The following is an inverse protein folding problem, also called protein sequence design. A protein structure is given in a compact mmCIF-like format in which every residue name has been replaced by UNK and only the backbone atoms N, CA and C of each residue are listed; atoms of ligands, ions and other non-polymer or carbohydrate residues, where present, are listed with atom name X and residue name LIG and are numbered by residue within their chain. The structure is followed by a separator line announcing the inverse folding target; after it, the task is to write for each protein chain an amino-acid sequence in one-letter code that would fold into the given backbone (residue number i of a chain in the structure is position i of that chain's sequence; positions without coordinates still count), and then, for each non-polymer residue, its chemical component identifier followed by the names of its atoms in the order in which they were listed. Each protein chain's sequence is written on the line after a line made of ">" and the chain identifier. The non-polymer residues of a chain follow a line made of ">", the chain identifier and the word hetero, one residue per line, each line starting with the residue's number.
data_IF_240567210500
#
_entry.id   IF_240567210500
#
_cell.length_a   1.000
_cell.length_b   1.000
_cell.length_c   1.000
_cell.angle_alpha   90.00
_cell.angle_beta   90.00
_cell.angle_gamma   90.00
#
_symmetry.space_group_name_H-M   'P 1'
#
loop_
_entity.id
_entity.type
_entity.pdbx_description
1 polymer ?
#
# COMPACT_ATOMS: atom_id res chain seq x y z
N UNK A 1 -11.44 0.76 -1.17
CA UNK A 1 -11.54 -0.63 -1.04
C UNK A 1 -12.46 -1.38 -0.28
N UNK A 2 -13.05 -1.05 1.05
CA UNK A 2 -14.39 -1.22 1.48
C UNK A 2 -15.37 -2.06 0.45
N UNK A 3 -15.64 -1.17 -0.44
CA UNK A 3 -16.72 -1.31 -0.92
C UNK A 3 -16.90 -2.30 -2.09
N UNK A 4 -15.71 -2.73 -1.92
CA UNK A 4 -15.91 -3.51 -3.69
C UNK A 4 -16.14 -5.81 -3.02
N UNK A 5 -16.04 -6.06 -1.45
CA UNK A 5 -16.69 -6.88 -0.68
C UNK A 5 -18.06 -7.03 0.18
N UNK A 6 -18.75 -6.08 0.34
CA UNK A 6 -20.06 -5.63 1.34
C UNK A 6 -21.27 -6.38 0.10
N UNK A 7 -21.94 -7.35 0.84
CA UNK A 7 -22.53 -8.17 0.43
C UNK A 7 -22.09 -9.29 -0.50
N UNK A 8 -20.88 -9.18 -0.92
CA UNK A 8 -20.72 -10.38 -1.99
C UNK A 8 -19.78 -11.61 -1.29
N UNK A 9 -20.10 -12.68 -1.35
CA UNK A 9 -19.54 -13.78 -0.45
C UNK A 9 -18.20 -14.04 -0.68
N UNK A 10 -17.12 -13.96 0.33
CA UNK A 10 -15.73 -14.68 -0.24
C UNK A 10 -14.97 -15.36 1.18
N UNK A 11 -13.89 -15.47 0.38
CA UNK A 11 -13.09 -16.61 1.74
C UNK A 11 -11.63 -16.04 2.07
N UNK A 12 -11.77 -15.71 3.34
CA UNK A 12 -10.56 -15.57 3.58
C UNK A 12 -9.58 -16.52 4.03
N UNK A 13 -8.27 -16.86 3.70
CA UNK A 13 -7.38 -17.26 3.91
C UNK A 13 -6.13 -16.76 5.15
N UNK A 14 -5.87 -17.75 5.89
CA UNK A 14 -5.01 -17.31 7.24
C UNK A 14 -4.01 -18.11 7.48
N UNK A 15 -2.62 -17.95 7.78
CA UNK A 15 -1.99 -19.10 7.96
C UNK A 15 -2.00 -19.01 9.84
N UNK A 16 -2.49 -18.27 10.40
CA UNK A 16 -2.91 -18.42 11.84
C UNK A 16 -4.65 -19.04 11.87
N UNK A 17 -3.95 -20.65 12.76
CA UNK A 17 -4.95 -21.57 12.85
C UNK A 17 -6.20 -20.24 14.74
N UNK A 18 -5.45 -20.10 14.90
CA UNK A 18 -6.19 -19.44 16.30
C UNK A 18 -7.13 -18.31 15.22
N UNK A 19 -7.14 -17.45 14.22
CA UNK A 19 -7.84 -16.73 13.04
C UNK A 19 -8.74 -17.02 12.79
N UNK A 20 -8.25 -18.38 12.52
CA UNK A 20 -9.39 -19.25 10.84
C UNK A 20 -10.49 -19.72 12.07
N UNK A 21 -10.61 -19.63 13.43
CA UNK A 21 -11.48 -19.89 14.26
C UNK A 21 -12.51 -18.50 15.26
N UNK A 22 -11.94 -17.16 14.50
CA UNK A 22 -11.84 -15.99 15.01
C UNK A 22 -13.62 -15.48 15.27
N UNK A 23 -14.58 -15.87 14.20
CA UNK A 23 -16.01 -15.57 14.28
C UNK A 23 -16.93 -16.96 15.56
N UNK A 24 -16.20 -18.09 15.48
CA UNK A 24 -17.12 -18.88 16.41
C UNK A 24 -15.99 -18.79 17.96
N UNK A 25 -15.38 -17.95 18.10
CA UNK A 25 -14.66 -17.99 19.63
C UNK A 25 -15.39 -17.66 20.88
N UNK A 26 -15.49 -18.59 21.68
CA UNK A 26 -16.54 -17.65 22.67
C UNK A 26 -16.04 -17.19 23.84
N UNK A 27 -14.94 -16.97 24.01
CA UNK A 27 -14.37 -16.14 24.74
C UNK A 27 -13.60 -15.09 24.14
N UNK A 28 -14.13 -13.09 24.43
CA UNK A 28 -13.40 -12.67 23.45
C UNK A 28 -12.84 -11.50 24.60
N UNK A 29 -11.76 -11.28 24.41
CA UNK A 29 -11.32 -9.57 24.71
C UNK A 29 -12.30 -8.64 24.00
N UNK A 30 -12.52 -7.12 24.69
CA UNK A 30 -13.26 -6.05 24.14
C UNK A 30 -12.73 -5.48 22.67
N UNK A 31 -11.12 -5.98 22.59
CA UNK A 31 -10.50 -5.44 21.68
C UNK A 31 -11.44 -6.62 20.39
N UNK A 32 -11.23 -8.17 20.69
CA UNK A 32 -11.53 -8.92 19.53
C UNK A 32 -13.39 -9.01 19.38
N UNK A 33 -14.05 -8.32 20.57
CA UNK A 33 -15.83 -8.16 20.13
C UNK A 33 -15.68 -6.91 19.25
N UNK A 34 -15.12 -5.45 19.26
CA UNK A 34 -15.06 -4.95 18.39
C UNK A 34 -14.81 -5.19 16.70
N UNK A 35 -14.06 -6.03 16.82
CA UNK A 35 -13.38 -6.50 15.44
C UNK A 35 -14.54 -7.47 14.82
N UNK A 36 -15.09 -8.60 15.93
CA UNK A 36 -15.89 -9.19 15.20
C UNK A 36 -17.44 -8.77 14.64
N UNK A 37 -17.68 -7.60 15.54
CA UNK A 37 -18.70 -6.55 14.92
C UNK A 37 -18.57 -5.81 13.57
N UNK A 38 -17.50 -5.46 13.73
CA UNK A 38 -16.86 -4.59 12.24
C UNK A 38 -17.23 -5.59 11.38
N UNK A 39 -16.31 -6.79 11.78
CA UNK A 39 -16.57 -7.76 10.36
C UNK A 39 -17.85 -8.62 10.25
N UNK A 40 -18.72 -8.34 11.00
CA UNK A 40 -20.22 -9.28 10.83
C UNK A 40 -20.75 -8.63 9.43
N UNK A 41 -20.46 -7.29 9.40
CA UNK A 41 -21.11 -6.91 7.94
C UNK A 41 -20.84 -7.38 6.65
N UNK A 42 -19.65 -8.17 7.03
CA UNK A 42 -19.09 -8.93 5.55
C UNK A 42 -19.51 -10.62 5.59
N UNK A 43 -20.07 -10.86 4.39
CA UNK A 43 -20.47 -12.41 3.90
C UNK A 43 -19.01 -12.73 3.68
N UNK A 44 -18.68 -14.07 4.89
CA UNK A 44 -16.88 -14.37 4.41
C UNK A 44 -16.86 -15.57 5.53
N UNK A 45 -16.09 -16.73 4.79
CA UNK A 45 -15.56 -17.73 5.51
C UNK A 45 -14.19 -17.75 5.92
N UNK A 46 -13.70 -17.90 7.28
CA UNK A 46 -12.15 -18.23 7.40
C UNK A 46 -11.97 -19.83 7.22
N UNK A 47 -10.61 -19.80 6.27
CA UNK A 47 -9.67 -21.54 6.01
C UNK A 47 -8.21 -20.81 6.38
N UNK A 48 -8.14 -22.01 7.61
CA UNK A 48 -7.08 -22.38 7.22
C UNK A 48 -5.89 -22.71 6.46
N UNK A 49 -4.59 -21.72 6.09
CA UNK A 49 -3.93 -22.31 5.06
C UNK A 49 -2.26 -22.63 5.70
N UNK A 50 -1.57 -23.65 5.15
CA UNK A 50 -0.59 -23.71 6.08
C UNK A 50 0.74 -22.24 5.33
N UNK A 51 1.30 -21.85 6.44
CA UNK A 51 2.20 -20.65 6.05
C UNK A 51 2.98 -20.76 4.86
N UNK A 52 3.25 -22.25 4.78
CA UNK A 52 4.58 -22.94 3.51
C UNK A 52 3.91 -22.40 2.29
N UNK A 53 2.38 -22.10 1.97
CA UNK A 53 1.86 -22.29 0.86
C UNK A 53 1.27 -20.91 0.82
N UNK A 54 1.02 -20.32 1.93
CA UNK A 54 0.82 -18.41 1.74
C UNK A 54 1.72 -17.45 1.49
N UNK A 55 2.73 -17.64 0.71
CA UNK A 55 3.87 -17.06 0.23
C UNK A 55 3.65 -15.71 -0.45
N UNK A 56 2.60 -15.33 -1.09
CA UNK A 56 2.37 -14.06 -1.59
C UNK A 56 1.65 -12.88 -0.35
N UNK A 57 1.23 -13.51 0.10
CA UNK A 57 0.39 -12.49 1.99
C UNK A 57 1.92 -12.55 2.22
N UNK A 58 2.71 -13.45 2.68
CA UNK A 58 3.95 -13.15 3.22
C UNK A 58 4.90 -12.46 2.85
N UNK A 59 5.04 -12.52 1.14
CA UNK A 59 5.88 -11.02 0.94
C UNK A 59 5.69 -10.30 0.99
N UNK A 60 4.17 -10.11 0.52
CA UNK A 60 3.54 -8.51 0.62
C UNK A 60 3.86 -8.01 1.79
N UNK A 61 3.53 -8.78 3.26
CA UNK A 61 3.65 -8.09 4.18
C UNK A 61 5.00 -7.75 4.65
N UNK A 62 6.02 -8.90 3.86
CA UNK A 62 7.00 -8.34 4.46
C UNK A 62 8.07 -7.21 3.89
N UNK A 63 6.88 -6.57 2.21
CA UNK A 63 8.05 -5.46 1.82
C UNK A 63 7.76 -4.35 2.53
N UNK A 64 9.26 -3.79 2.87
CA UNK A 64 9.40 -2.72 3.90
C UNK A 64 9.24 -1.67 3.11
N UNK A 65 9.46 -1.12 1.78
CA UNK A 65 8.89 -0.25 1.05
C UNK A 65 7.41 -0.13 0.75
N UNK A 66 6.59 -0.90 1.13
CA UNK A 66 4.61 -0.56 1.35
C UNK A 66 4.88 -0.14 2.96
N UNK A 67 5.66 -0.35 3.68
CA UNK A 67 5.52 -0.04 5.43
C UNK A 67 5.94 1.77 5.15
N UNK A 68 7.22 1.80 4.11
CA UNK A 68 7.51 3.25 3.87
C UNK A 68 6.17 3.95 3.32
N UNK A 69 5.35 3.35 2.26
CA UNK A 69 4.91 4.53 1.44
C UNK A 69 3.32 5.20 2.65
N UNK A 70 3.77 3.95 4.06
CA UNK A 70 2.31 4.45 4.59
C UNK A 70 2.61 6.09 5.24
N UNK A 71 4.27 6.18 5.85
CA UNK A 71 4.85 7.36 6.37
C UNK A 71 5.36 8.35 4.94
N UNK A 72 5.87 7.98 4.00
CA UNK A 72 5.87 8.92 2.83
C UNK A 72 4.59 9.66 2.09
N UNK A 73 3.59 9.34 2.40
CA UNK A 73 2.12 9.46 2.01
C UNK A 73 2.09 10.45 2.91
N UNK A 74 1.81 10.37 4.60
CA UNK A 74 2.31 11.29 5.31
C UNK A 74 2.98 12.43 5.32
N UNK A 75 4.11 12.27 4.66
CA UNK A 75 4.87 13.43 4.85
C UNK A 75 4.82 14.23 3.41
N UNK A 76 4.25 13.55 2.60
CA UNK A 76 4.18 14.47 1.13
C UNK A 76 2.71 14.59 1.75
N UNK A 77 1.68 15.28 2.03
CA UNK A 77 0.99 15.76 2.75
C UNK A 77 1.46 16.48 4.10
N UNK A 78 2.55 16.35 4.38
CA UNK A 78 3.13 17.40 5.94
C UNK A 78 3.54 18.89 5.17
N UNK A 79 2.98 19.87 5.53
CA UNK A 79 3.53 21.23 4.94
C UNK A 79 4.60 21.75 4.85
N UNK A 80 5.81 21.00 5.94
CA UNK A 80 7.40 20.84 5.86
C UNK A 80 7.53 19.96 4.15
N UNK A 81 7.13 19.40 3.67
CA UNK A 81 7.38 18.70 2.56
C UNK A 81 6.87 19.24 1.29
N UNK A 82 5.81 20.29 1.66
CA UNK A 82 4.88 21.28 0.41
C UNK A 82 5.79 23.04 0.14
N UNK A 83 6.39 22.83 1.78
CA UNK A 83 7.63 24.01 1.65
C UNK A 83 8.75 24.08 0.94
N UNK A 84 9.50 22.29 1.46
CA UNK A 84 10.57 21.95 0.17
C UNK A 84 10.24 22.26 -1.20
N UNK A 85 9.21 21.46 -1.59
CA UNK A 85 8.72 21.37 -2.99
C UNK A 85 8.80 22.37 -3.74
N UNK A 86 8.26 23.77 -2.65
CA UNK A 86 7.59 25.01 -3.70
C UNK A 86 8.61 25.36 -3.49
N UNK A 87 10.05 25.55 -2.92
CA UNK A 87 11.39 25.97 -2.73
C UNK A 87 12.12 25.97 -4.02
N UNK A 88 12.03 24.13 -4.08
CA UNK A 88 12.50 23.17 -4.89
C UNK A 88 12.22 23.82 -6.48
N UNK A 89 11.00 23.72 -6.51
CA UNK A 89 10.46 24.12 -7.72
C UNK A 89 10.50 25.95 -8.39
N UNK A 90 10.24 26.97 -7.29
CA UNK A 90 10.96 28.06 -7.22
C UNK A 90 12.68 28.07 -7.88
N UNK A 91 13.20 27.70 -7.14
CA UNK A 91 14.52 27.46 -7.99
C UNK A 91 15.19 26.94 -8.75
N UNK A 92 14.52 25.84 -9.37
CA UNK A 92 14.48 24.88 -10.66
C UNK A 92 13.79 25.53 -11.50
N UNK A 93 12.77 26.40 -11.61
CA UNK A 93 11.71 27.62 -12.09
C UNK A 93 13.02 28.65 -13.07
N UNK A 94 14.08 28.89 -12.25
CA UNK A 94 15.26 29.53 -12.58
C UNK A 94 16.04 29.33 -13.34
N UNK A 95 16.14 27.56 -13.38
CA UNK A 95 17.83 26.88 -14.02
C UNK A 95 17.26 26.21 -15.73
N UNK A 96 18.29 27.02 -16.29
CA UNK A 96 18.13 26.75 -17.56
C UNK A 96 17.86 25.65 -18.45
N UNK A 97 19.35 24.74 -17.54
CA UNK A 97 19.27 23.53 -17.60
C UNK A 97 17.86 22.53 -16.99
N UNK A 98 17.33 22.90 -15.92
CA UNK A 98 16.16 22.40 -15.42
C UNK A 98 15.19 22.59 -16.82
N UNK A 99 15.08 24.08 -16.74
CA UNK A 99 13.96 24.21 -17.76
C UNK A 99 14.04 23.64 -19.39
N UNK A 100 15.61 23.32 -19.64
CA UNK A 100 16.09 22.52 -20.68
C UNK A 100 15.18 20.92 -20.52
N UNK A 101 15.36 20.52 -19.77
CA UNK A 101 14.58 18.80 -19.18
C UNK A 101 13.58 18.51 -19.02
N UNK A 102 12.94 19.83 -18.71
CA UNK A 102 11.35 19.65 -18.89
C UNK A 102 10.35 19.55 -20.02
N UNK A 103 11.63 20.95 -20.88
CA UNK A 103 11.17 20.41 -22.56
C UNK A 103 10.91 19.42 -23.13
N UNK A 104 12.13 18.87 -22.83
CA UNK A 104 12.29 17.60 -22.99
C UNK A 104 11.99 16.02 -22.98
N UNK A 105 10.75 16.62 -21.77
CA UNK A 105 9.85 15.70 -21.90
C UNK A 105 8.58 15.91 -21.68
N UNK A 106 8.39 17.57 -22.31
CA UNK A 106 7.12 17.61 -22.53
C UNK A 106 6.63 17.33 -24.19
N UNK A 107 8.08 17.14 -24.76
CA UNK A 107 8.38 16.96 -25.81
C UNK A 107 8.47 15.02 -26.14
N UNK A 108 7.97 14.29 -25.21
CA UNK A 108 8.50 12.71 -25.36
C UNK A 108 9.74 11.74 -25.25
N UNK A 109 10.78 13.21 -25.44
CA UNK A 109 11.65 12.30 -25.53
C UNK A 109 12.94 12.20 -24.02
N UNK A 110 12.13 12.08 -22.87
CA UNK A 110 12.88 12.31 -21.58
C UNK A 110 13.28 10.39 -21.73
N UNK A 111 12.85 9.32 -22.46
CA UNK A 111 13.11 8.15 -22.68
C UNK A 111 14.38 8.16 -23.18
N UNK A 112 14.98 8.97 -23.47
CA UNK A 112 16.57 8.11 -24.30
C UNK A 112 16.98 8.39 -23.13
N UNK A 113 16.84 8.64 -21.76
CA UNK A 113 18.29 8.26 -21.21
C UNK A 113 18.16 7.64 -20.37
N UNK A 114 17.39 6.25 -20.50
CA UNK A 114 17.85 4.75 -20.15
C UNK A 114 18.88 4.24 -20.82
N UNK A 115 19.86 4.30 -20.31
CA UNK A 115 20.89 3.79 -20.54
C UNK A 115 20.39 1.91 -20.72
N UNK A 116 20.09 1.26 -22.27
CA UNK A 116 20.41 0.17 -22.06
C UNK A 116 21.65 -0.10 -21.74
N UNK A 117 21.47 -1.21 -20.78
CA UNK A 117 22.34 -2.59 -20.39
C UNK A 117 22.61 -3.33 -21.04
N UNK A 118 23.61 -3.35 -22.12
CA UNK A 118 23.86 -4.48 -22.58
C UNK A 118 24.31 -5.73 -22.00
N UNK A 119 23.29 -6.74 -22.71
CA UNK A 119 23.55 -7.70 -21.63
C UNK A 119 24.84 -8.97 -21.46
#
# INVERSE_FOLDING_TARGET
>A
MAALLLGSPFVVKTDNIAVSHFMSQPKLTSRQARWQELLSEFHFVLEYRAGSSNHVADALSRRADLATLGSVAALSSSAVATSVRDRARELLSGDPAAQGLVHLVEQGKARQFWLEEDY
#
